data_IF_366345260450
#
_entry.id   IF_366345260450
#
_cell.length_a   1.000
_cell.length_b   1.000
_cell.length_c   1.000
_cell.angle_alpha   90.00
_cell.angle_beta   90.00
_cell.angle_gamma   90.00
#
_symmetry.space_group_name_H-M   'P 1'
#
loop_
_entity.id
_entity.type
_entity.pdbx_description
1 polymer ?
#
# COMPACT_ATOMS: atom_id res chain seq x y z
N UNK A 1 43.92 34.80 3.40
CA UNK A 1 41.93 34.39 3.57
C UNK A 1 41.99 33.21 2.56
N UNK A 2 41.59 31.87 3.06
CA UNK A 2 41.02 30.99 1.93
C UNK A 2 40.10 30.57 2.55
N UNK A 3 38.79 30.81 1.40
CA UNK A 3 37.48 30.18 2.18
C UNK A 3 37.68 28.46 2.18
N UNK A 4 37.23 27.94 3.35
CA UNK A 4 37.07 26.57 3.18
C UNK A 4 35.70 26.12 2.67
N UNK A 5 35.10 25.68 1.59
CA UNK A 5 33.32 25.28 1.19
C UNK A 5 33.18 23.50 2.69
N UNK A 6 32.49 24.25 3.74
CA UNK A 6 32.00 23.20 4.37
C UNK A 6 30.69 23.08 3.85
N UNK A 7 30.76 21.69 2.84
CA UNK A 7 30.07 20.69 2.19
C UNK A 7 30.07 19.03 3.18
N UNK A 8 29.22 19.04 4.05
CA UNK A 8 28.84 17.91 4.22
C UNK A 8 27.29 17.97 5.07
N UNK A 9 26.56 16.92 4.21
CA UNK A 9 25.46 16.97 4.51
C UNK A 9 25.49 15.42 5.25
N UNK A 10 25.25 15.53 6.47
CA UNK A 10 25.37 14.12 7.05
C UNK A 10 24.62 12.93 7.16
N UNK A 11 24.61 12.00 6.06
CA UNK A 11 23.35 11.15 6.15
C UNK A 11 23.92 9.96 7.20
N UNK A 12 23.50 10.57 8.58
CA UNK A 12 23.79 9.42 9.08
C UNK A 12 22.16 8.90 9.61
N UNK A 13 21.65 7.98 9.10
CA UNK A 13 20.88 7.19 8.97
C UNK A 13 21.30 5.51 9.28
N UNK A 14 21.01 5.27 10.20
CA UNK A 14 21.13 3.63 11.11
C UNK A 14 20.50 2.77 9.08
N UNK A 15 21.00 1.83 9.02
CA UNK A 15 20.92 0.97 7.66
C UNK A 15 19.88 0.03 8.89
N UNK A 16 18.66 -0.18 7.91
CA UNK A 16 18.11 -0.94 8.17
C UNK A 16 17.44 -1.90 7.57
N UNK A 17 17.58 -2.98 7.71
CA UNK A 17 17.54 -4.67 7.26
C UNK A 17 15.92 -4.56 5.88
N UNK A 18 15.90 -5.69 5.11
CA UNK A 18 15.19 -6.29 4.48
C UNK A 18 13.63 -6.74 5.39
N UNK A 19 14.11 -6.95 6.18
CA UNK A 19 13.02 -7.69 7.25
C UNK A 19 11.94 -6.44 8.14
N UNK A 20 11.92 -5.05 7.14
CA UNK A 20 11.36 -4.19 7.56
C UNK A 20 10.09 -3.93 8.67
N UNK A 21 9.09 -5.43 7.82
CA UNK A 21 8.22 -5.31 9.35
C UNK A 21 8.68 -5.98 10.48
N UNK A 22 9.55 -6.88 11.13
CA UNK A 22 10.02 -7.39 12.00
C UNK A 22 10.90 -6.65 12.56
N UNK A 23 11.49 -5.07 12.15
CA UNK A 23 12.78 -4.27 12.72
C UNK A 23 12.33 -2.97 11.74
N UNK A 24 11.01 -2.59 12.08
CA UNK A 24 10.87 -1.57 11.45
C UNK A 24 11.63 -0.01 11.50
N UNK A 25 12.01 0.63 10.72
CA UNK A 25 12.80 2.19 11.02
C UNK A 25 11.93 2.98 12.11
N UNK A 26 12.63 3.86 12.62
CA UNK A 26 11.37 5.03 13.12
C UNK A 26 9.76 5.52 12.59
N UNK A 27 10.58 6.09 11.01
CA UNK A 27 9.69 6.35 10.40
C UNK A 27 8.54 5.48 10.10
N UNK A 28 8.87 4.44 9.18
CA UNK A 28 8.08 3.44 9.42
C UNK A 28 7.14 3.12 10.19
N UNK A 29 7.71 2.71 11.48
CA UNK A 29 6.77 2.55 12.71
C UNK A 29 6.00 3.56 13.31
N UNK A 30 6.32 5.06 12.62
CA UNK A 30 5.44 5.90 13.24
C UNK A 30 4.32 5.80 11.93
N UNK A 31 4.52 5.66 10.66
CA UNK A 31 3.92 5.85 9.62
C UNK A 31 2.37 4.78 9.28
N UNK A 32 3.39 3.24 9.22
CA UNK A 32 2.47 2.18 9.58
C UNK A 32 2.05 1.88 11.37
N UNK A 33 0.95 2.78 11.70
CA UNK A 33 0.21 2.91 12.83
C UNK A 33 0.73 1.56 13.66
N UNK A 34 1.31 1.93 14.89
CA UNK A 34 2.04 0.68 15.82
C UNK A 34 0.83 -0.25 15.96
N UNK A 35 -0.67 -0.01 16.43
CA UNK A 35 -1.22 -0.64 16.58
C UNK A 35 -1.85 -1.86 15.47
N UNK A 36 -1.58 -1.13 13.98
CA UNK A 36 -1.58 -2.38 13.05
C UNK A 36 -0.59 -3.24 13.15
N UNK A 37 0.73 -2.63 13.20
CA UNK A 37 2.11 -3.73 13.35
C UNK A 37 1.73 -4.60 14.41
N UNK A 38 1.23 -4.50 15.49
CA UNK A 38 0.75 -5.06 17.24
C UNK A 38 -0.18 -6.13 16.36
N UNK A 39 -1.21 -6.13 15.61
CA UNK A 39 -2.36 -6.69 15.05
C UNK A 39 -1.93 -7.24 14.39
N UNK A 40 -0.89 -7.16 12.98
CA UNK A 40 -0.43 -8.22 12.02
C UNK A 40 0.21 -9.05 12.77
N UNK A 41 1.46 -9.06 13.92
CA UNK A 41 1.78 -9.99 14.71
C UNK A 41 1.10 -10.70 15.28
N UNK A 42 0.39 -10.29 16.36
CA UNK A 42 -0.91 -11.04 16.75
C UNK A 42 -1.59 -12.60 15.64
N UNK A 43 -1.54 -11.99 14.68
CA UNK A 43 -2.56 -12.29 13.49
C UNK A 43 -0.98 -13.74 12.91
N UNK A 44 -0.36 -13.42 12.66
CA UNK A 44 0.83 -13.77 12.03
C UNK A 44 1.25 -15.05 12.74
N UNK A 45 1.30 -14.85 14.06
CA UNK A 45 1.58 -15.79 15.08
C UNK A 45 0.39 -16.74 15.41
N UNK A 46 -0.74 -16.45 15.31
CA UNK A 46 -1.88 -17.41 15.31
C UNK A 46 -2.20 -18.22 14.39
N UNK A 47 -1.71 -18.05 12.83
CA UNK A 47 -1.76 -18.06 11.95
C UNK A 47 -0.68 -19.58 11.32
N UNK A 48 1.02 -19.00 12.34
CA UNK A 48 1.59 -20.23 11.84
C UNK A 48 1.74 -21.18 13.40
N UNK A 49 0.89 -20.83 14.14
CA UNK A 49 1.11 -21.33 15.65
C UNK A 49 1.31 -23.25 15.31
N UNK A 50 1.10 -23.82 14.00
CA UNK A 50 1.40 -25.08 13.95
C UNK A 50 2.70 -25.64 14.04
N UNK A 51 2.96 -24.31 12.78
CA UNK A 51 4.19 -24.09 12.18
C UNK A 51 6.04 -24.50 12.94
N UNK A 52 5.45 -24.65 14.24
CA UNK A 52 6.81 -24.56 15.42
C UNK A 52 7.78 -23.58 14.60
N UNK A 53 7.89 -22.42 14.22
CA UNK A 53 8.80 -22.00 13.64
C UNK A 53 8.50 -20.16 13.58
N UNK A 54 9.81 -19.57 14.23
CA UNK A 54 9.14 -17.75 15.02
C UNK A 54 8.27 -17.07 13.00
N UNK A 55 8.03 -15.94 13.38
CA UNK A 55 7.81 -15.18 12.68
C UNK A 55 8.14 -14.87 11.41
N UNK A 56 7.76 -15.09 10.74
CA UNK A 56 8.86 -14.32 9.33
C UNK A 56 7.94 -13.07 8.76
N UNK A 57 8.89 -12.58 8.14
CA UNK A 57 8.53 -11.39 7.19
C UNK A 57 7.28 -11.68 6.85
N UNK A 58 7.45 -12.42 5.67
CA UNK A 58 6.56 -12.55 4.68
C UNK A 58 5.19 -12.98 5.54
N UNK A 59 4.93 -13.81 7.01
CA UNK A 59 4.04 -13.51 7.84
C UNK A 59 3.11 -12.37 8.22
N UNK A 60 4.01 -11.42 8.80
CA UNK A 60 3.73 -10.38 8.90
C UNK A 60 3.22 -9.56 7.44
N UNK A 61 3.51 -9.14 6.69
CA UNK A 61 3.13 -8.86 4.95
C UNK A 61 1.81 -9.48 4.43
N UNK A 62 1.67 -10.65 4.95
CA UNK A 62 0.34 -11.68 4.74
C UNK A 62 -0.62 -10.76 5.45
N UNK A 63 -0.34 -10.01 7.02
CA UNK A 63 -1.69 -10.01 7.63
C UNK A 63 -1.79 -8.64 7.51
N UNK A 64 -1.16 -7.33 6.54
CA UNK A 64 -1.49 -6.15 6.26
C UNK A 64 -2.76 -6.14 5.67
N UNK A 65 -3.64 -5.12 6.17
CA UNK A 65 -4.67 -5.06 5.51
C UNK A 65 -4.47 -3.83 4.26
N UNK A 66 -5.05 -3.85 3.73
CA UNK A 66 -5.35 -2.98 2.26
C UNK A 66 -5.47 -1.50 3.04
N UNK A 67 -5.79 -1.03 3.54
CA UNK A 67 -6.22 0.01 4.60
C UNK A 67 -4.29 0.65 4.86
N UNK A 68 -3.62 -0.51 5.58
CA UNK A 68 -1.67 0.25 5.47
C UNK A 68 -1.42 0.77 4.54
N UNK A 69 -2.00 -0.33 3.32
CA UNK A 69 -1.08 0.61 1.99
C UNK A 69 -1.83 1.84 1.51
N UNK A 70 -2.96 2.27 2.27
CA UNK A 70 -3.95 3.38 1.47
C UNK A 70 -3.31 4.30 2.35
N UNK A 71 -3.06 4.60 3.24
CA UNK A 71 -2.64 5.03 4.01
C UNK A 71 -0.74 5.45 4.68
N UNK A 72 0.27 4.51 3.11
CA UNK A 72 1.31 4.92 3.29
C UNK A 72 1.50 5.82 2.09
N UNK A 73 0.58 5.96 1.29
CA UNK A 73 1.22 6.40 0.11
C UNK A 73 0.82 8.00 0.48
N UNK A 74 1.38 8.82 -0.35
CA UNK A 74 1.62 10.04 -0.01
C UNK A 74 0.46 10.82 -0.19
N UNK A 75 0.88 11.89 1.10
CA UNK A 75 -0.31 13.09 1.26
C UNK A 75 0.46 14.31 1.90
N UNK A 76 0.17 15.04 2.79
CA UNK A 76 0.44 16.54 3.56
C UNK A 76 1.76 16.20 4.25
N UNK A 77 1.67 14.44 5.23
CA UNK A 77 2.86 14.21 5.90
C UNK A 77 4.50 14.30 5.28
N UNK A 78 5.26 14.79 5.80
CA UNK A 78 6.68 14.71 5.40
C UNK A 78 7.24 12.95 4.75
N UNK A 79 7.10 12.75 6.18
CA UNK A 79 7.21 11.18 6.10
C UNK A 79 7.16 10.20 4.90
N UNK A 80 5.37 10.88 4.37
CA UNK A 80 4.92 9.93 3.59
C UNK A 80 5.40 10.33 2.09
N UNK A 81 5.74 11.87 2.06
CA UNK A 81 6.32 12.06 0.94
C UNK A 81 7.91 11.66 0.58
N UNK A 82 8.70 11.42 1.67
CA UNK A 82 9.97 10.87 1.75
C UNK A 82 9.86 9.42 1.79
N UNK A 83 9.17 8.97 1.83
CA UNK A 83 9.25 7.53 1.83
C UNK A 83 8.26 7.18 0.52
N UNK A 84 7.34 8.13 -0.19
CA UNK A 84 7.25 8.19 -1.35
C UNK A 84 8.69 8.34 -3.03
N UNK A 85 8.99 8.93 -2.49
CA UNK A 85 10.22 9.64 -3.19
C UNK A 85 11.20 8.49 -3.11
N UNK A 86 11.60 7.79 -1.57
CA UNK A 86 12.80 6.96 -1.94
C UNK A 86 12.29 5.39 -1.88
N UNK A 87 11.07 5.21 -1.99
CA UNK A 87 10.49 3.76 -2.14
C UNK A 87 9.22 3.58 -3.22
N UNK A 88 8.20 3.97 -2.06
CA UNK A 88 7.21 3.36 -2.65
C UNK A 88 6.61 3.87 -4.51
N UNK A 89 7.17 5.06 -4.76
CA UNK A 89 7.05 4.88 -6.21
C UNK A 89 7.43 4.20 -7.69
N UNK A 90 8.24 3.25 -6.66
CA UNK A 90 9.32 2.10 -7.89
C UNK A 90 8.22 0.70 -7.90
N UNK A 91 7.00 0.66 -6.60
CA UNK A 91 6.18 0.12 -6.91
C UNK A 91 5.16 0.02 -8.39
N UNK A 92 4.99 1.32 -8.77
CA UNK A 92 4.09 1.89 -9.68
C UNK A 92 5.07 2.46 -11.00
N UNK A 93 5.85 1.39 -11.70
CA UNK A 93 6.44 1.24 -12.86
C UNK A 93 5.45 2.27 -13.76
N UNK A 94 4.76 1.89 -14.03
CA UNK A 94 3.81 2.56 -15.13
C UNK A 94 3.21 3.62 -14.50
N UNK A 95 2.85 4.83 -13.24
CA UNK A 95 2.05 5.48 -13.19
C UNK A 95 2.67 7.11 -14.10
N UNK A 96 2.02 7.18 -15.34
CA UNK A 96 2.13 8.44 -15.95
C UNK A 96 1.24 9.57 -15.62
N UNK A 97 1.11 9.56 -14.64
CA UNK A 97 -0.05 10.74 -13.63
C UNK A 97 0.12 10.95 -12.36
N UNK A 98 -0.56 11.85 -12.30
CA UNK A 98 -0.15 13.13 -10.64
C UNK A 98 -0.02 11.91 -9.64
N UNK A 99 0.93 11.55 -8.50
CA UNK A 99 0.78 11.01 -7.22
C UNK A 99 -0.62 11.15 -6.46
N UNK A 100 -1.20 12.24 -6.57
CA UNK A 100 -2.67 12.35 -5.91
C UNK A 100 -3.51 11.57 -6.51
N UNK A 101 -3.62 11.35 -7.89
CA UNK A 101 -4.48 11.16 -8.90
C UNK A 101 -4.52 9.18 -8.26
N UNK A 102 -3.63 8.66 -8.14
CA UNK A 102 -3.25 7.47 -8.09
C UNK A 102 -3.83 7.32 -6.16
N UNK A 103 -3.54 8.37 -5.11
CA UNK A 103 -3.71 8.10 -3.89
C UNK A 103 -5.41 8.35 -3.87
N UNK A 104 -6.44 9.37 -4.80
CA UNK A 104 -7.63 9.37 -4.64
C UNK A 104 -8.16 7.84 -5.56
N UNK A 105 -7.90 7.49 -6.51
CA UNK A 105 -7.95 6.18 -6.98
C UNK A 105 -7.96 5.21 -5.80
N UNK A 106 -7.21 5.35 -5.43
CA UNK A 106 -6.64 4.18 -4.00
C UNK A 106 -7.39 4.33 -2.87
N UNK A 107 -8.26 5.68 -2.26
CA UNK A 107 -8.54 5.92 -1.34
C UNK A 107 -10.74 5.76 -1.89
N UNK A 108 -10.90 5.66 -3.06
CA UNK A 108 -12.35 5.06 -3.93
C UNK A 108 -12.57 3.90 -3.99
N UNK A 109 -11.34 2.81 -3.84
CA UNK A 109 -11.03 1.27 -3.45
C UNK A 109 -10.95 1.33 -2.29
N UNK A 110 -10.78 1.80 -1.58
CA UNK A 110 -10.84 1.50 -0.03
C UNK A 110 -12.20 1.99 0.72
N UNK A 111 -12.80 3.06 -0.07
CA UNK A 111 -14.07 3.17 0.65
C UNK A 111 -15.01 2.32 0.42
N UNK A 112 -15.03 1.81 -1.30
CA UNK A 112 -16.02 0.39 -1.60
C UNK A 112 -15.89 -0.70 -1.35
N UNK A 113 -14.80 -1.04 -0.58
CA UNK A 113 -14.37 -2.65 0.17
C UNK A 113 -14.27 -2.58 1.41
N UNK A 114 -14.75 -1.39 2.13
CA UNK A 114 -15.36 -0.95 3.52
C UNK A 114 -16.63 -1.17 3.57
N UNK A 115 -17.36 -0.67 2.23
CA UNK A 115 -18.78 -0.59 2.59
C UNK A 115 -19.22 -1.93 2.10
N UNK A 116 -18.32 -3.32 1.48
CA UNK A 116 -18.79 -4.30 1.22
C UNK A 116 -18.73 -5.10 2.47
N UNK A 117 -17.63 -4.88 3.43
CA UNK A 117 -16.65 -5.50 4.22
C UNK A 117 -18.46 -4.92 5.60
N UNK A 118 -18.91 -4.23 5.39
CA UNK A 118 -20.03 -3.81 6.42
C UNK A 118 -21.08 -4.17 6.01
N UNK A 119 -21.13 -4.53 4.95
CA UNK A 119 -22.39 -4.89 4.20
C UNK A 119 -23.33 -4.00 3.70
N UNK A 120 -22.92 -2.65 3.75
CA UNK A 120 -23.67 -1.25 3.72
C UNK A 120 -23.96 -1.50 2.03
N UNK A 121 -25.22 -0.55 1.80
CA UNK A 121 -25.95 -0.96 -0.10
C UNK A 121 -25.36 0.15 -0.67
N UNK A 122 -24.95 -0.87 -1.78
CA UNK A 122 -24.10 -0.44 -2.68
C UNK A 122 -24.95 -0.17 -4.28
N UNK A 123 -26.13 1.22 -3.73
CA UNK A 123 -27.34 1.31 -4.64
C UNK A 123 -26.76 2.40 -5.65
N UNK A 124 -25.18 2.79 -5.94
CA UNK A 124 -25.26 3.41 -7.17
C UNK A 124 -24.12 2.47 -7.81
N UNK A 125 -24.76 2.05 -8.87
CA UNK A 125 -24.35 1.54 -9.78
C UNK A 125 -22.83 1.92 -10.52
N UNK A 126 -23.20 3.54 -10.77
CA UNK A 126 -22.02 4.11 -10.93
C UNK A 126 -20.81 4.71 -10.59
N UNK A 127 -21.21 4.40 -8.97
CA UNK A 127 -19.48 4.39 -8.18
C UNK A 127 -18.92 3.30 -7.69
N UNK A 128 -19.90 1.71 -8.25
CA UNK A 128 -19.43 0.61 -8.24
C UNK A 128 -17.91 0.37 -9.60
N UNK A 129 -18.67 1.42 -10.60
CA UNK A 129 -18.11 0.97 -12.01
C UNK A 129 -17.39 1.57 -11.88
N UNK A 130 -16.92 2.97 -11.30
CA UNK A 130 -15.80 4.06 -11.10
C UNK A 130 -14.60 3.56 -10.08
N UNK A 131 -14.87 3.36 -9.35
CA UNK A 131 -14.15 1.84 -8.25
C UNK A 131 -13.49 0.56 -9.36
N UNK A 132 -14.39 0.07 -9.74
CA UNK A 132 -13.45 -1.06 -11.05
C UNK A 132 -13.16 -0.33 -11.65
N UNK A 133 -12.98 0.62 -12.72
CA UNK A 133 -12.36 1.49 -13.24
C UNK A 133 -10.87 1.68 -12.50
N UNK A 134 -10.97 2.37 -11.10
CA UNK A 134 -9.77 2.61 -10.66
C UNK A 134 -8.87 1.28 -10.24
N UNK A 135 -9.31 0.45 -9.56
CA UNK A 135 -9.08 -0.70 -9.43
C UNK A 135 -7.77 -1.62 -11.00
N UNK A 136 -9.04 -1.61 -12.12
CA UNK A 136 -8.34 -1.46 -13.42
C UNK A 136 -6.84 -0.73 -13.84
N UNK A 137 -6.96 0.69 -13.54
CA UNK A 137 -5.65 1.72 -13.68
C UNK A 137 -4.87 1.40 -12.83
N UNK A 138 -5.29 1.73 -11.50
CA UNK A 138 -4.12 1.21 -10.36
C UNK A 138 -3.50 -0.10 -10.76
N UNK A 139 -3.70 -1.47 -11.10
CA UNK A 139 -3.25 -2.35 -10.92
C UNK A 139 -2.27 -2.21 -12.57
N UNK A 140 -2.86 -1.73 -13.75
CA UNK A 140 -1.87 -1.45 -14.81
C UNK A 140 -1.14 -0.38 -14.46
N UNK A 141 -1.41 0.35 -13.39
CA UNK A 141 0.36 1.50 -12.91
C UNK A 141 1.02 0.40 -12.68
N UNK A 142 0.93 -0.45 -11.35
CA UNK A 142 1.99 -1.42 -11.13
C UNK A 142 2.41 -2.53 -12.18
N UNK A 143 1.27 -3.04 -12.80
CA UNK A 143 2.11 -3.76 -14.13
C UNK A 143 1.07 -4.09 -15.41
N UNK A 144 0.62 -3.87 -16.04
CA UNK A 144 -0.14 -4.63 -17.22
C UNK A 144 -0.38 -5.69 -17.21
N UNK A 145 1.03 -6.76 -17.07
CA UNK A 145 0.59 -8.30 -16.81
C UNK A 145 -0.64 -8.32 -15.30
N UNK A 146 -0.46 -8.33 -14.40
CA UNK A 146 -1.08 -7.76 -13.59
C UNK A 146 -2.76 -7.57 -13.76
N UNK A 147 -2.83 -6.21 -14.52
CA UNK A 147 -4.35 -5.69 -14.87
C UNK A 147 -4.69 -6.39 -15.94
N UNK A 148 -4.26 -7.47 -17.03
CA UNK A 148 -4.57 -8.16 -17.53
C UNK A 148 -5.41 -9.31 -17.37
N UNK A 149 -4.58 -10.14 -16.58
CA UNK A 149 -5.23 -10.96 -15.71
C UNK A 149 -6.37 -10.56 -15.01
N UNK A 150 -6.24 -9.51 -14.02
CA UNK A 150 -7.77 -8.96 -13.40
C UNK A 150 -9.18 -8.81 -14.42
N UNK A 151 -8.50 -7.91 -15.38
CA UNK A 151 -9.37 -8.42 -16.58
C UNK A 151 -10.24 -9.49 -16.99
N UNK A 152 -9.56 -10.20 -17.28
CA UNK A 152 -9.76 -11.84 -17.94
C UNK A 152 -10.52 -12.79 -16.73
N UNK A 153 -10.25 -12.74 -15.42
CA UNK A 153 -10.64 -13.04 -14.16
C UNK A 153 -12.03 -12.50 -13.35
N UNK A 154 -12.62 -11.79 -13.78
CA UNK A 154 -13.44 -11.08 -12.91
C UNK A 154 -14.61 -10.87 -13.74
N UNK A 155 -15.89 -11.33 -12.88
CA UNK A 155 -17.05 -11.45 -13.40
C UNK A 155 -18.42 -10.60 -13.00
N UNK A 156 -17.92 -9.04 -12.68
CA UNK A 156 -18.49 -8.03 -12.36
C UNK A 156 -19.10 -7.01 -13.81
N UNK A 157 -18.49 -7.57 -14.88
CA UNK A 157 -18.70 -7.25 -16.34
C UNK A 157 -19.63 -8.26 -16.63
N UNK A 158 -19.49 -9.18 -16.56
CA UNK A 158 -20.17 -10.20 -17.34
C UNK A 158 -22.05 -9.97 -16.96
N UNK A 159 -22.19 -9.38 -16.31
CA UNK A 159 -23.99 -9.44 -15.77
C UNK A 159 -24.51 -8.35 -16.37
N UNK A 160 -23.66 -7.55 -17.53
CA UNK A 160 -24.55 -6.23 -18.13
C UNK A 160 -24.80 -6.71 -19.57
N UNK A 161 -25.14 -7.90 -19.85
CA UNK A 161 -25.13 -8.21 -21.61
C UNK A 161 -26.66 -8.92 -21.33
N UNK A 162 -27.67 -8.35 -21.01
CA UNK A 162 -28.92 -8.70 -20.84
C UNK A 162 -29.90 -7.51 -20.85
#
# INVERSE_FOLDING_TARGET
>A
MPMEPCSSRASSGRNFGSDWLLDPAPLLQRLVRENELKTAHRRAQQAIRKQKRPVAHADLLAQLSFGTWRFLLPDKDPGRQLLWRDALHAAFPQLNRKPRQLVESVDGIYRLRNRVAHLEPLLSMGEVRRQYENMRLVLGEISPTVQTWFVSNQRVTAVNGQ
#
